data_IF_794879146985
#
_entry.id   IF_794879146985
#
_cell.length_a   1.000
_cell.length_b   1.000
_cell.length_c   1.000
_cell.angle_alpha   90.00
_cell.angle_beta   90.00
_cell.angle_gamma   90.00
#
_symmetry.space_group_name_H-M   'P 1'
#
loop_
_entity.id
_entity.type
_entity.pdbx_description
1 polymer ?
#
# COMPACT_ATOMS: atom_id res chain seq x y z
N UNK A 1 18.42 -6.72 -41.93
CA UNK A 1 18.74 -5.72 -40.41
C UNK A 1 17.18 -6.27 -39.60
N UNK A 2 16.82 -7.47 -39.44
CA UNK A 2 15.56 -8.06 -38.52
C UNK A 2 16.00 -8.69 -36.92
N UNK A 3 17.06 -8.03 -36.37
CA UNK A 3 17.74 -8.50 -35.73
C UNK A 3 17.16 -7.72 -34.14
N UNK A 4 16.85 -6.82 -34.27
CA UNK A 4 16.51 -5.46 -32.97
C UNK A 4 14.96 -5.32 -33.24
N UNK A 5 14.51 -5.45 -33.80
CA UNK A 5 13.10 -5.11 -34.10
C UNK A 5 12.35 -6.00 -33.61
N UNK A 6 12.68 -7.47 -33.45
CA UNK A 6 11.90 -8.39 -32.73
C UNK A 6 12.06 -8.56 -31.35
N UNK A 7 13.25 -8.14 -30.93
CA UNK A 7 13.61 -7.39 -29.58
C UNK A 7 12.65 -6.48 -28.84
N UNK A 8 12.41 -5.74 -29.72
CA UNK A 8 11.83 -4.07 -29.32
C UNK A 8 10.24 -4.37 -29.31
N UNK A 9 9.88 -5.42 -30.39
CA UNK A 9 8.36 -6.19 -29.94
C UNK A 9 8.04 -7.01 -28.79
N UNK A 10 9.29 -7.64 -28.63
CA UNK A 10 9.10 -8.62 -27.18
C UNK A 10 9.10 -7.51 -26.00
N UNK A 11 9.81 -6.75 -25.88
CA UNK A 11 9.80 -5.91 -25.16
C UNK A 11 8.67 -5.42 -24.23
N UNK A 12 7.91 -4.81 -25.85
CA UNK A 12 6.75 -3.87 -26.13
C UNK A 12 5.53 -4.55 -25.22
N UNK A 13 5.94 -6.13 -25.87
CA UNK A 13 4.85 -7.14 -25.55
C UNK A 13 4.62 -7.35 -23.95
N UNK A 14 5.98 -7.57 -23.34
CA UNK A 14 6.26 -7.22 -22.07
C UNK A 14 5.76 -6.52 -20.76
N UNK A 15 6.56 -5.13 -21.23
CA UNK A 15 5.70 -3.93 -20.71
C UNK A 15 4.40 -3.88 -20.65
N UNK A 16 3.94 -4.39 -22.02
CA UNK A 16 2.34 -4.30 -21.82
C UNK A 16 1.38 -5.27 -21.04
N UNK A 17 1.56 -6.64 -21.26
CA UNK A 17 1.30 -6.92 -20.02
C UNK A 17 1.83 -7.16 -18.55
N UNK A 18 2.76 -6.49 -18.17
CA UNK A 18 2.90 -6.08 -16.67
C UNK A 18 1.97 -4.99 -16.55
N UNK A 19 1.79 -3.62 -17.40
CA UNK A 19 0.77 -2.90 -17.43
C UNK A 19 -0.16 -3.10 -16.65
N UNK A 20 -1.19 -4.16 -17.90
CA UNK A 20 -2.10 -4.70 -17.91
C UNK A 20 -2.37 -5.82 -16.46
N UNK A 21 -1.32 -6.35 -16.07
CA UNK A 21 -1.27 -6.85 -14.64
C UNK A 21 -1.44 -5.90 -13.46
N UNK A 22 -0.73 -4.73 -13.66
CA UNK A 22 -0.88 -3.68 -12.53
C UNK A 22 -2.41 -3.23 -12.74
N UNK A 23 -2.86 -2.87 -13.89
CA UNK A 23 -4.06 -2.34 -14.22
C UNK A 23 -5.50 -3.39 -13.76
N UNK A 24 -5.22 -4.73 -14.04
CA UNK A 24 -5.99 -5.29 -13.36
C UNK A 24 -6.10 -5.69 -11.84
N UNK A 25 -4.59 -5.29 -11.25
CA UNK A 25 -4.79 -5.68 -9.43
C UNK A 25 -5.47 -4.09 -9.13
N UNK A 26 -4.85 -2.93 -9.64
CA UNK A 26 -5.72 -1.51 -9.43
C UNK A 26 -7.51 -1.89 -9.60
N UNK A 27 -8.00 -2.49 -10.90
CA UNK A 27 -9.07 -2.15 -10.78
C UNK A 27 -10.26 -3.23 -9.67
N UNK A 28 -9.40 -4.46 -9.72
CA UNK A 28 -10.27 -5.35 -8.28
C UNK A 28 -10.31 -4.79 -7.61
N UNK A 29 -9.24 -4.03 -7.02
CA UNK A 29 -9.34 -3.52 -5.36
C UNK A 29 -10.17 -2.16 -5.19
N UNK A 30 -10.87 -1.84 -6.49
CA UNK A 30 -11.58 -0.71 -6.34
C UNK A 30 -12.99 -1.57 -6.95
N UNK A 31 -13.03 -2.48 -6.81
CA UNK A 31 -14.51 -3.60 -7.51
C UNK A 31 -14.93 -3.51 -5.72
N UNK A 32 -13.84 -3.26 -4.82
CA UNK A 32 -14.77 -3.45 -3.54
C UNK A 32 -15.30 -2.02 -3.34
N UNK A 33 -16.46 -1.59 -3.44
CA UNK A 33 -17.16 -1.49 -2.68
C UNK A 33 -18.63 -1.52 -2.56
N UNK A 34 -18.81 -1.66 -1.42
CA UNK A 34 -20.06 -2.04 -1.09
C UNK A 34 -20.77 -3.37 -1.11
N UNK A 35 -20.27 -4.10 -0.06
CA UNK A 35 -21.05 -4.83 0.43
C UNK A 35 -21.15 -4.91 1.69
N UNK A 36 -22.48 -3.83 1.60
CA UNK A 36 -22.92 -4.01 3.33
C UNK A 36 -23.60 -4.87 3.50
N UNK A 37 -23.53 -5.26 4.72
CA UNK A 37 -23.24 -6.28 5.98
C UNK A 37 -23.49 -5.73 7.04
N UNK A 38 -23.82 -5.28 7.52
CA UNK A 38 -24.32 -5.43 9.23
C UNK A 38 -24.71 -6.55 9.59
N UNK A 39 -23.51 -7.43 10.47
CA UNK A 39 -24.27 -8.37 11.26
C UNK A 39 -23.40 -7.92 12.76
N UNK A 40 -24.24 -7.69 13.73
CA UNK A 40 -23.65 -6.95 14.90
C UNK A 40 -23.54 -8.63 15.48
N UNK A 41 -22.53 -8.80 16.43
CA UNK A 41 -22.14 -9.75 17.68
C UNK A 41 -21.00 -9.03 18.44
N UNK A 42 -21.41 -8.87 19.40
CA UNK A 42 -20.17 -9.03 20.17
C UNK A 42 -19.89 -10.00 21.26
N UNK A 43 -18.64 -9.81 21.53
CA UNK A 43 -17.92 -10.40 22.67
C UNK A 43 -17.51 -12.03 23.12
N UNK A 44 -16.11 -12.55 23.10
CA UNK A 44 -15.51 -12.33 23.92
C UNK A 44 -13.84 -12.95 23.58
N UNK A 45 -12.43 -12.92 24.17
CA UNK A 45 -11.50 -13.15 24.45
C UNK A 45 -10.53 -12.07 23.55
N UNK A 46 -10.14 -11.20 23.70
CA UNK A 46 -8.89 -10.93 25.16
C UNK A 46 -7.87 -11.31 24.62
N UNK A 47 -6.77 -10.19 24.28
CA UNK A 47 -5.48 -9.99 25.50
C UNK A 47 -4.61 -10.56 24.14
N UNK A 48 -4.34 -10.94 22.92
CA UNK A 48 -2.98 -10.34 22.34
C UNK A 48 -3.38 -9.32 21.05
N UNK A 49 -3.68 -8.60 21.72
CA UNK A 49 -4.54 -7.06 20.65
C UNK A 49 -3.27 -5.82 20.80
N UNK A 50 -2.00 -6.22 20.31
CA UNK A 50 -1.07 -5.72 20.54
C UNK A 50 -1.80 -5.35 18.74
N UNK A 51 -1.47 -3.99 18.93
CA UNK A 51 -2.06 -2.67 18.06
C UNK A 51 -0.83 -3.26 16.59
N UNK A 52 -1.70 -4.51 15.82
CA UNK A 52 -1.43 -4.05 14.72
C UNK A 52 -2.18 -3.31 13.68
N UNK A 53 -1.85 -2.16 13.88
CA UNK A 53 -2.44 -1.20 13.06
C UNK A 53 -2.25 -1.10 11.46
N UNK A 54 -3.16 -2.38 10.82
CA UNK A 54 -2.79 -2.39 9.30
C UNK A 54 -3.39 -1.28 8.79
N UNK A 55 -2.50 -0.61 7.39
CA UNK A 55 -2.69 0.05 6.62
C UNK A 55 -3.06 -0.41 5.66
N UNK A 56 -3.48 0.60 4.48
CA UNK A 56 -3.31 -0.26 3.00
C UNK A 56 -2.93 0.82 2.24
N UNK A 57 -2.64 0.48 1.32
CA UNK A 57 -1.60 0.55 0.70
C UNK A 57 -2.35 1.68 -0.39
N UNK A 58 -1.90 3.10 -0.72
CA UNK A 58 -2.80 4.20 -1.82
C UNK A 58 -2.41 3.43 -2.93
N UNK A 59 -1.34 3.04 -3.28
CA UNK A 59 -0.76 2.68 -4.74
C UNK A 59 -1.63 1.45 -4.94
N UNK A 60 -1.80 0.10 -4.45
CA UNK A 60 -1.37 -0.91 -4.60
C UNK A 60 -2.99 -1.97 -3.91
N UNK A 61 -3.75 -1.00 -2.87
CA UNK A 61 -4.61 -1.87 -2.16
C UNK A 61 -4.13 -2.62 -1.34
N UNK A 62 -2.79 -3.27 -1.35
CA UNK A 62 -2.69 -4.19 -0.27
C UNK A 62 -2.65 -4.05 1.51
N UNK A 63 -2.82 -4.85 2.09
CA UNK A 63 -2.82 -4.85 3.55
C UNK A 63 -1.14 -4.82 4.06
N UNK A 64 -1.11 -3.85 4.55
CA UNK A 64 0.10 -3.90 5.43
C UNK A 64 -0.02 -3.99 6.79
N UNK A 65 1.08 -4.04 7.73
CA UNK A 65 0.99 -3.65 9.12
C UNK A 65 1.93 -2.30 8.92
N UNK A 66 1.31 -1.43 9.62
CA UNK A 66 1.77 0.02 10.18
C UNK A 66 3.32 0.14 10.09
N UNK A 67 3.98 -1.09 10.63
CA UNK A 67 5.09 -1.16 10.84
C UNK A 67 6.13 -0.99 9.48
N UNK A 68 6.06 -1.16 8.39
CA UNK A 68 6.07 -1.43 7.35
C UNK A 68 6.47 0.01 6.52
N UNK A 69 7.58 0.25 6.46
CA UNK A 69 8.17 1.61 5.52
C UNK A 69 7.27 1.64 3.82
N UNK A 70 7.44 0.29 3.40
CA UNK A 70 7.04 0.16 2.35
C UNK A 70 6.11 -1.05 1.86
N UNK A 71 5.21 -0.97 1.17
CA UNK A 71 4.30 -1.61 0.47
C UNK A 71 4.95 -3.37 0.74
N UNK A 72 4.42 -4.50 0.72
CA UNK A 72 4.91 -5.46 0.69
C UNK A 72 4.40 -6.57 -0.60
N UNK A 73 3.91 -5.64 -1.54
CA UNK A 73 3.44 -5.86 -2.54
C UNK A 73 4.36 -5.17 -4.19
N UNK A 74 3.91 -3.95 -3.86
CA UNK A 74 4.46 -2.79 -4.97
C UNK A 74 5.69 -2.48 -4.60
N UNK A 75 5.76 -2.40 -3.71
CA UNK A 75 7.27 -1.70 -3.03
C UNK A 75 7.05 0.03 -2.56
N UNK A 76 5.63 0.23 -3.18
CA UNK A 76 5.69 1.68 -2.99
C UNK A 76 5.93 2.35 -1.27
N UNK A 77 6.16 3.49 -1.18
CA UNK A 77 6.14 3.59 0.19
C UNK A 77 4.88 3.73 0.69
N UNK A 78 4.69 3.33 1.84
CA UNK A 78 3.57 3.48 2.65
C UNK A 78 3.35 4.67 3.91
N UNK A 79 2.13 5.20 4.14
CA UNK A 79 1.70 6.78 4.95
C UNK A 79 2.59 5.97 6.65
N UNK A 80 3.72 5.50 6.68
CA UNK A 80 4.04 5.15 8.05
C UNK A 80 3.46 6.61 8.63
N UNK A 81 2.58 5.60 9.74
CA UNK A 81 2.16 7.01 11.06
C UNK A 81 3.50 7.99 11.05
N UNK A 82 3.41 8.97 10.83
CA UNK A 82 4.57 9.76 11.40
C UNK A 82 5.08 9.74 12.97
N UNK A 83 6.01 8.88 12.77
CA UNK A 83 6.62 9.25 14.07
C UNK A 83 6.78 11.01 14.43
N UNK A 84 5.65 11.21 14.93
CA UNK A 84 5.77 13.01 14.76
C UNK A 84 7.02 13.11 16.04
N UNK A 85 8.03 13.21 15.31
CA UNK A 85 9.06 13.69 15.57
C UNK A 85 8.97 15.28 16.05
N UNK A 86 8.51 15.51 16.92
CA UNK A 86 8.29 16.48 17.14
C UNK A 86 9.51 17.05 17.92
N UNK A 87 10.46 17.61 16.67
CA UNK A 87 11.66 18.50 16.89
C UNK A 87 11.01 19.33 18.18
N UNK A 88 11.70 19.87 18.81
CA UNK A 88 11.91 20.48 19.95
C UNK A 88 12.45 21.75 19.61
N UNK A 89 12.03 22.60 18.55
CA UNK A 89 12.63 23.57 17.96
C UNK A 89 12.61 25.03 19.22
N UNK A 90 13.40 25.00 19.80
CA UNK A 90 13.94 26.31 20.33
C UNK A 90 13.11 26.94 21.26
N UNK A 91 12.42 26.73 22.59
CA UNK A 91 12.24 27.22 23.74
C UNK A 91 13.61 28.51 23.61
N UNK A 92 13.39 29.67 22.65
CA UNK A 92 14.11 30.64 23.03
C UNK A 92 13.82 31.69 23.75
N UNK A 93 14.94 31.64 25.17
CA UNK A 93 14.76 32.47 26.18
C UNK A 93 15.60 33.67 26.15
N UNK A 94 14.51 34.69 26.52
CA UNK A 94 15.08 36.48 26.08
C UNK A 94 16.14 36.20 27.58
N UNK A 95 17.19 37.02 27.10
CA UNK A 95 17.82 37.82 28.26
C UNK A 95 17.90 39.04 27.92
#
# INVERSE_FOLDING_TARGET
MLGTEWVYAAIAGLLFAHLLTLLYAYRSSRSEPAADGVSDTPSVEVANRADRSVCRCPECGTENDRAYRFCRQCVAELPSARLHVEHPSEQQQPY
#
